data_IF_846612776209
#
_entry.id   IF_846612776209
#
_cell.length_a   1.000
_cell.length_b   1.000
_cell.length_c   1.000
_cell.angle_alpha   90.00
_cell.angle_beta   90.00
_cell.angle_gamma   90.00
#
_symmetry.space_group_name_H-M   'P 1'
#
loop_
_entity.id
_entity.type
_entity.pdbx_description
1 polymer ?
#
# COMPACT_ATOMS: atom_id res chain seq x y z
N UNK A 1 -10.48 -4.43 -8.38
CA UNK A 1 -9.50 -5.24 -8.36
C UNK A 1 -8.07 -5.71 -8.97
N UNK A 2 -7.39 -5.44 -8.92
CA UNK A 2 -5.95 -5.39 -9.34
C UNK A 2 -4.94 -6.76 -9.12
N UNK A 3 -3.92 -6.98 -10.01
CA UNK A 3 -3.27 -8.24 -9.80
C UNK A 3 -2.09 -7.63 -8.80
N UNK A 4 -1.50 -8.69 -8.05
CA UNK A 4 -0.10 -8.15 -7.22
C UNK A 4 0.74 -7.22 -8.07
N UNK A 5 1.33 -7.55 -8.57
CA UNK A 5 2.61 -6.46 -9.64
C UNK A 5 1.79 -5.01 -9.79
N UNK A 6 0.43 -4.70 -10.26
CA UNK A 6 -0.46 -3.67 -10.43
C UNK A 6 -0.86 -3.04 -9.29
N UNK A 7 -0.92 -3.95 -8.38
CA UNK A 7 -0.79 -3.26 -6.94
C UNK A 7 0.40 -2.35 -6.62
N UNK A 8 1.58 -3.46 -6.63
CA UNK A 8 2.78 -2.84 -6.60
C UNK A 8 3.26 -1.49 -7.15
N UNK A 9 3.06 -1.82 -8.15
CA UNK A 9 2.80 -0.42 -9.25
C UNK A 9 2.61 0.58 -8.93
N UNK A 10 1.28 0.42 -8.58
CA UNK A 10 0.00 1.71 -8.31
C UNK A 10 0.24 2.61 -7.16
N UNK A 11 1.09 1.81 -5.50
CA UNK A 11 1.43 1.77 -4.52
C UNK A 11 3.04 2.63 -5.10
N UNK A 12 3.77 2.44 -6.02
CA UNK A 12 4.86 3.02 -5.90
C UNK A 12 5.86 1.96 -5.31
N UNK A 13 6.04 0.67 -4.97
CA UNK A 13 6.64 -0.24 -4.27
C UNK A 13 7.05 -1.01 -5.11
N UNK A 14 8.31 -1.92 -4.61
CA UNK A 14 8.83 -3.26 -5.35
C UNK A 14 7.70 -4.14 -5.14
N UNK A 15 7.42 -5.16 -5.78
CA UNK A 15 6.83 -6.33 -5.54
C UNK A 15 7.61 -6.90 -4.55
N UNK A 16 8.84 -6.99 -4.62
CA UNK A 16 9.29 -7.97 -3.05
C UNK A 16 9.15 -7.04 -1.86
N UNK A 17 8.80 -6.39 -1.84
CA UNK A 17 8.29 -5.22 -0.42
C UNK A 17 7.22 -5.27 -0.06
N UNK A 18 6.42 -4.91 -1.46
CA UNK A 18 4.62 -5.05 -1.09
C UNK A 18 4.08 -5.96 -0.10
N UNK A 19 4.13 -6.97 -0.45
CA UNK A 19 3.56 -8.30 0.66
C UNK A 19 4.45 -8.09 2.49
N UNK A 20 5.32 -7.38 2.23
CA UNK A 20 6.18 -7.07 3.69
C UNK A 20 5.46 -5.79 4.24
N UNK A 21 5.27 -4.81 3.46
CA UNK A 21 4.46 -3.33 4.04
C UNK A 21 3.30 -2.83 3.72
N UNK A 22 2.87 -3.91 2.69
CA UNK A 22 1.49 -3.74 2.80
C UNK A 22 0.39 -4.94 3.35
N UNK A 23 -0.57 -3.97 4.18
CA UNK A 23 -1.28 -4.75 5.08
C UNK A 23 -2.02 -5.31 4.77
N UNK A 24 -2.53 -4.74 3.53
CA UNK A 24 -4.20 -5.49 3.06
C UNK A 24 -3.83 -6.85 2.37
N UNK A 25 -4.93 -7.46 3.12
CA UNK A 25 -5.29 -8.69 2.29
C UNK A 25 -5.53 -8.76 1.50
N UNK A 26 -5.06 -9.81 0.07
CA UNK A 26 -5.44 -10.30 -1.06
C UNK A 26 -6.56 -11.17 -1.39
N UNK A 27 -7.20 -11.02 -2.08
CA UNK A 27 -8.80 -11.47 -2.14
C UNK A 27 -8.56 -12.89 -3.03
N UNK A 28 -8.45 -13.73 -2.70
CA UNK A 28 -8.23 -15.06 -3.50
C UNK A 28 -9.87 -15.45 -4.03
N UNK A 29 -9.24 -15.06 -5.59
CA UNK A 29 -10.29 -15.40 -6.93
C UNK A 29 -10.16 -17.26 -6.88
N UNK A 30 -11.35 -17.86 -7.65
CA UNK A 30 -11.61 -18.78 -7.40
C UNK A 30 -10.94 -19.45 -8.62
N UNK A 31 -9.15 -19.06 -9.66
CA UNK A 31 -8.42 -19.24 -10.16
C UNK A 31 -7.31 -19.16 -9.51
N UNK A 32 -7.00 -19.54 -7.96
CA UNK A 32 -5.83 -19.31 -7.73
C UNK A 32 -5.34 -18.02 -8.11
N UNK A 33 -5.84 -16.45 -8.28
CA UNK A 33 -5.53 -15.65 -8.30
C UNK A 33 -5.57 -14.92 -7.49
N UNK A 34 -4.50 -14.14 -6.66
CA UNK A 34 -4.55 -12.89 -5.39
C UNK A 34 -4.26 -11.79 -6.22
N UNK A 35 -6.03 -11.54 -5.63
CA UNK A 35 -6.16 -9.75 -6.12
C UNK A 35 -6.11 -8.89 -5.31
N UNK A 36 -5.52 -7.65 -5.72
CA UNK A 36 -5.87 -6.81 -4.54
C UNK A 36 -6.88 -5.67 -4.55
N UNK A 37 -8.02 -5.43 -3.59
CA UNK A 37 -9.02 -4.04 -4.18
C UNK A 37 -8.40 -3.05 -4.40
N UNK A 38 -8.78 -2.06 -5.05
CA UNK A 38 -8.13 -0.86 -4.92
C UNK A 38 -8.84 0.27 -3.93
N UNK A 39 -9.91 -0.12 -3.19
CA UNK A 39 -10.20 0.83 -2.54
C UNK A 39 -9.77 0.55 -1.30
N UNK A 40 -9.18 -0.59 -1.00
CA UNK A 40 -8.46 -1.31 0.40
C UNK A 40 -7.26 -0.88 0.23
N UNK A 41 -6.57 -0.52 -0.89
CA UNK A 41 -5.06 -0.05 -1.39
C UNK A 41 -4.75 1.30 -0.91
N UNK A 42 -6.50 2.16 -1.59
CA UNK A 42 -6.71 3.74 -1.36
C UNK A 42 -6.92 4.04 -0.07
N UNK A 43 -7.96 2.99 1.05
CA UNK A 43 -8.12 3.30 2.55
C UNK A 43 -6.74 2.89 2.75
N UNK A 44 -5.83 2.06 2.96
CA UNK A 44 -4.66 1.66 3.65
C UNK A 44 -3.38 3.12 3.38
N UNK A 45 -3.65 3.83 2.11
CA UNK A 45 -2.92 4.85 1.68
C UNK A 45 -2.86 6.06 2.43
N UNK A 46 -4.53 6.13 2.81
CA UNK A 46 -5.17 6.90 3.50
C UNK A 46 -4.97 6.97 4.76
N UNK A 47 -5.11 5.76 5.36
CA UNK A 47 -4.24 5.71 6.60
C UNK A 47 -2.85 5.59 7.02
N UNK A 48 -2.21 5.15 5.62
CA UNK A 48 -0.48 5.90 6.49
C UNK A 48 -0.58 7.15 6.19
N UNK A 49 -1.26 7.96 5.27
CA UNK A 49 -1.32 8.95 5.66
C UNK A 49 -2.12 10.05 6.40
N UNK A 50 -2.61 9.27 7.20
CA UNK A 50 -3.96 9.91 8.41
C UNK A 50 -3.29 9.64 9.53
N UNK A 51 -2.24 8.41 9.66
CA UNK A 51 -1.47 8.11 10.65
C UNK A 51 0.32 8.51 10.58
N UNK A 52 0.65 9.63 10.08
CA UNK A 52 1.73 10.08 9.82
C UNK A 52 1.29 11.90 10.56
N UNK A 53 0.19 11.74 11.02
CA UNK A 53 -0.38 13.15 11.49
C UNK A 53 0.59 13.51 12.77
N UNK A 54 1.41 12.69 13.15
CA UNK A 54 2.24 12.60 14.48
C UNK A 54 3.91 12.49 13.66
N UNK A 55 4.06 11.98 12.90
CA UNK A 55 5.68 12.05 12.12
C UNK A 55 5.66 13.03 11.18
N UNK A 56 4.48 13.66 10.79
CA UNK A 56 5.05 15.15 9.28
C UNK A 56 5.66 16.21 9.95
N UNK A 57 6.22 16.03 11.11
CA UNK A 57 6.70 16.97 12.09
C UNK A 57 8.36 17.02 11.80
N UNK A 58 8.78 15.75 11.87
CA UNK A 58 10.53 15.70 12.14
C UNK A 58 10.87 15.27 10.25
N UNK A 59 10.52 15.07 9.29
CA UNK A 59 10.62 14.83 7.92
C UNK A 59 10.79 16.38 7.46
N UNK A 60 9.67 17.12 7.59
CA UNK A 60 10.59 18.57 7.54
C UNK A 60 11.92 19.45 8.02
N UNK A 61 12.15 18.59 8.93
CA UNK A 61 13.42 19.52 9.71
C UNK A 61 14.95 18.67 9.36
N UNK A 62 14.91 17.81 8.32
CA UNK A 62 15.88 16.95 7.85
C UNK A 62 16.13 17.59 6.11
N UNK A 63 15.55 18.82 5.77
CA UNK A 63 16.04 19.79 4.93
C UNK A 63 16.08 21.17 5.08
N UNK A 64 16.50 21.48 6.19
CA UNK A 64 17.83 22.80 7.08
C UNK A 64 19.30 22.04 6.83
#
# INVERSE_FOLDING_TARGET
MISLKQAADYVGLPLKRFPRICSVRPVEMPESEKRYDIRDLDQWLDQLKSGDTEADQDILERLG
#
